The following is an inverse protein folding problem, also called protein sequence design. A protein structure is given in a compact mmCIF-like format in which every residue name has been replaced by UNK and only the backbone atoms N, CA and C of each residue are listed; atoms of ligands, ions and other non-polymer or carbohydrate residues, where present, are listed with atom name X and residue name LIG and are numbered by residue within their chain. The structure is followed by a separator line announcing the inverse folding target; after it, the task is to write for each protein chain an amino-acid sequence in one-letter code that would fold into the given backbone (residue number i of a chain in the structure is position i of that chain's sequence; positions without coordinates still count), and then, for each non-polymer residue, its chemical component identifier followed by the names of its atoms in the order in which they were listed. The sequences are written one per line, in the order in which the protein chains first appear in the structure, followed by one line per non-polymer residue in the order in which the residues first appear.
data_IF_275893362652
#
_entry.id   IF_275893362652
#
_cell.length_a   1.000
_cell.length_b   1.000
_cell.length_c   1.000
_cell.angle_alpha   90.00
_cell.angle_beta   90.00
_cell.angle_gamma   90.00
#
_symmetry.space_group_name_H-M   'P 1'
#
loop_
_entity.id
_entity.type
_entity.pdbx_description
1 polymer ?
#
# COMPACT_ATOMS: atom_id res chain seq x y z
N UNK A 1 14.22 -34.12 -16.16
CA UNK A 1 13.99 -34.59 -14.87
C UNK A 1 13.17 -35.45 -14.67
N UNK A 2 13.41 -36.72 -14.28
CA UNK A 2 12.53 -38.10 -14.64
C UNK A 2 11.14 -37.66 -13.33
N UNK A 3 10.11 -38.65 -14.44
CA UNK A 3 8.48 -38.34 -13.00
C UNK A 3 9.12 -38.93 -12.06
N UNK A 4 10.01 -40.02 -11.18
CA UNK A 4 10.36 -40.51 -10.43
C UNK A 4 10.76 -39.73 -9.35
N UNK A 5 11.14 -38.43 -9.63
CA UNK A 5 11.78 -36.95 -8.68
C UNK A 5 9.98 -36.56 -8.27
N UNK A 6 9.23 -36.29 -8.90
CA UNK A 6 7.76 -35.87 -8.89
C UNK A 6 7.58 -35.71 -7.31
N UNK A 7 7.36 -36.92 -6.74
CA UNK A 7 6.92 -36.63 -5.36
C UNK A 7 7.60 -36.08 -3.96
N UNK A 8 9.15 -36.03 -4.30
CA UNK A 8 10.28 -35.38 -3.81
C UNK A 8 10.31 -33.73 -4.66
N UNK A 9 9.77 -33.44 -5.91
CA UNK A 9 9.97 -32.17 -6.09
C UNK A 9 8.80 -31.79 -5.00
N UNK A 10 7.34 -32.11 -4.95
CA UNK A 10 6.13 -31.46 -4.27
C UNK A 10 6.16 -31.18 -3.50
N UNK A 11 6.90 -32.44 -2.41
CA UNK A 11 7.11 -32.04 -0.98
C UNK A 11 8.24 -30.72 -0.53
N UNK A 12 9.36 -30.36 -1.56
CA UNK A 12 10.38 -29.42 -1.27
C UNK A 12 9.53 -27.97 -1.50
N UNK A 13 8.62 -28.49 -3.19
CA UNK A 13 8.04 -27.05 -3.51
C UNK A 13 7.34 -26.65 -2.58
N UNK A 14 6.27 -27.62 -1.63
CA UNK A 14 5.10 -27.17 -0.90
C UNK A 14 6.06 -26.75 0.66
N UNK A 15 6.81 -27.46 1.20
CA UNK A 15 7.97 -26.77 1.99
C UNK A 15 8.02 -25.08 1.78
N UNK A 16 8.47 -24.92 0.73
CA UNK A 16 8.95 -23.79 0.44
C UNK A 16 8.41 -22.61 0.52
N UNK A 17 6.97 -23.14 -0.19
CA UNK A 17 5.74 -22.25 -0.17
C UNK A 17 5.10 -21.99 0.89
N UNK A 18 5.44 -23.32 1.86
CA UNK A 18 4.71 -23.12 3.49
C UNK A 18 5.48 -21.50 4.27
N UNK A 19 7.03 -21.38 3.57
CA UNK A 19 7.73 -20.41 4.50
C UNK A 19 7.75 -19.33 3.66
N UNK A 20 7.47 -19.26 2.54
CA UNK A 20 7.27 -17.89 1.88
C UNK A 20 6.05 -16.82 0.98
N UNK A 21 5.08 -18.12 1.35
CA UNK A 21 3.54 -17.92 1.12
C UNK A 21 2.91 -17.77 2.05
N UNK A 22 2.17 -15.96 2.79
CA UNK A 22 1.41 -15.82 3.72
C UNK A 22 -0.06 -16.13 2.96
N UNK A 23 -1.28 -16.40 3.84
CA UNK A 23 -2.50 -16.93 3.11
C UNK A 23 -2.88 -15.68 2.50
N UNK A 24 -2.29 -14.31 2.55
CA UNK A 24 -2.85 -13.04 2.07
C UNK A 24 -2.09 -12.82 0.61
N UNK A 25 -1.30 -13.98 0.21
CA UNK A 25 -0.58 -13.93 -1.04
C UNK A 25 -0.92 -14.99 -1.66
N UNK A 26 -2.08 -15.56 -1.30
CA UNK A 26 -3.14 -16.52 -1.95
C UNK A 26 -4.25 -16.40 -2.51
N UNK A 27 -4.92 -15.09 -1.89
CA UNK A 27 -5.85 -14.95 -2.15
C UNK A 27 -5.90 -14.01 -3.80
N UNK A 28 -7.12 -14.36 -4.64
CA UNK A 28 -7.39 -13.95 -6.08
C UNK A 28 -7.45 -12.00 -5.42
N UNK A 29 -5.94 -11.46 -6.07
CA UNK A 29 -6.25 -10.18 -5.49
C UNK A 29 -6.38 -9.67 -7.37
N UNK A 30 -7.84 -8.95 -6.90
CA UNK A 30 -8.20 -8.07 -8.09
C UNK A 30 -7.65 -6.45 -7.78
N UNK A 31 -7.36 -6.18 -8.33
CA UNK A 31 -6.81 -4.88 -8.94
C UNK A 31 -7.54 -4.00 -9.29
N UNK A 32 -8.22 -2.79 -8.38
CA UNK A 32 -9.32 -1.89 -8.73
C UNK A 32 -8.65 -0.96 -8.76
N UNK A 33 -9.26 0.10 -10.22
CA UNK A 33 -8.63 1.31 -10.70
C UNK A 33 -9.18 2.31 -9.91
N UNK A 34 -10.51 2.41 -9.90
CA UNK A 34 -11.35 3.21 -9.76
C UNK A 34 -12.73 2.75 -8.88
N UNK A 35 -13.34 3.41 -7.99
CA UNK A 35 -14.53 3.30 -7.24
C UNK A 35 -15.66 4.10 -8.29
N UNK A 36 -16.70 3.60 -8.90
CA UNK A 36 -17.52 4.19 -9.86
C UNK A 36 -18.91 3.70 -9.36
N UNK A 37 -20.43 4.43 -9.46
CA UNK A 37 -21.52 3.93 -9.35
C UNK A 37 -22.15 3.24 -10.50
N UNK A 38 -23.24 2.62 -10.49
CA UNK A 38 -23.26 2.15 -11.78
C UNK A 38 -24.21 2.53 -12.61
N UNK A 39 -25.07 3.99 -12.27
CA UNK A 39 -25.31 4.74 -12.76
C UNK A 39 -24.59 5.46 -13.72
N UNK A 40 -22.97 5.91 -13.51
CA UNK A 40 -22.30 6.42 -14.48
C UNK A 40 -21.87 5.55 -15.78
N UNK A 41 -21.62 4.21 -15.52
CA UNK A 41 -21.96 2.88 -16.61
C UNK A 41 -22.42 2.80 -17.77
N UNK A 42 -21.85 3.58 -18.44
CA UNK A 42 -22.51 4.38 -19.75
C UNK A 42 -21.82 3.73 -21.35
N UNK A 43 -22.81 3.70 -22.12
CA UNK A 43 -21.60 3.36 -23.42
C UNK A 43 -20.78 4.42 -23.93
N UNK A 44 -21.60 5.65 -23.74
CA UNK A 44 -20.52 7.00 -24.18
C UNK A 44 -19.20 6.74 -23.01
N UNK A 45 -19.54 5.96 -21.70
CA UNK A 45 -18.29 6.20 -20.91
C UNK A 45 -17.09 5.06 -21.50
N UNK A 46 -17.68 3.90 -22.08
CA UNK A 46 -16.90 2.89 -22.49
C UNK A 46 -16.19 3.37 -23.89
N UNK A 47 -17.08 4.29 -24.99
CA UNK A 47 -16.41 4.63 -25.75
C UNK A 47 -14.99 6.06 -25.33
N UNK A 48 -15.49 6.45 -24.84
CA UNK A 48 -13.82 7.26 -24.05
C UNK A 48 -12.70 5.95 -23.70
N UNK A 49 -13.45 4.99 -23.19
CA UNK A 49 -11.96 4.61 -22.09
C UNK A 49 -11.90 3.41 -23.22
N UNK A 50 -11.65 3.94 -24.95
CA UNK A 50 -11.57 3.32 -26.48
C UNK A 50 -9.90 3.98 -26.53
N UNK A 51 -9.79 5.22 -25.95
CA UNK A 51 -8.49 5.83 -25.95
C UNK A 51 -7.55 5.34 -25.22
N UNK A 52 -7.53 4.32 -24.34
CA UNK A 52 -6.52 3.77 -23.76
C UNK A 52 -6.13 2.79 -24.37
N UNK A 53 -6.63 2.05 -26.04
CA UNK A 53 -6.40 0.85 -26.41
C UNK A 53 -4.81 1.48 -27.16
N UNK A 54 -3.71 -0.02 -27.49
CA UNK A 54 -4.26 -1.15 -26.77
C UNK A 54 -4.20 -1.43 -25.39
N UNK A 55 -5.09 -2.55 -24.96
CA UNK A 55 -4.88 -2.95 -23.93
C UNK A 55 -4.13 -4.08 -23.81
N UNK A 56 -3.04 -4.73 -22.80
CA UNK A 56 -2.74 -6.05 -22.62
C UNK A 56 -2.19 -6.27 -21.66
N UNK A 57 -0.79 -6.95 -21.04
CA UNK A 57 -0.36 -7.00 -19.77
C UNK A 57 0.19 -5.82 -18.91
N UNK A 58 0.68 -4.91 -19.42
CA UNK A 58 1.48 -3.84 -19.16
C UNK A 58 0.51 -2.57 -19.17
N UNK A 59 -0.56 -2.77 -19.82
CA UNK A 59 -1.42 -1.74 -20.18
C UNK A 59 -3.13 -2.28 -20.22
N UNK A 60 -3.53 -2.81 -18.58
CA UNK A 60 -4.97 -3.51 -18.15
C UNK A 60 -5.67 -2.71 -18.78
N UNK A 61 -7.25 -3.64 -19.11
CA UNK A 61 -8.35 -3.20 -19.17
C UNK A 61 -8.34 -2.32 -17.68
N UNK A 62 -9.25 -1.19 -17.61
CA UNK A 62 -9.51 -0.09 -16.38
C UNK A 62 -10.73 -1.15 -15.64
N UNK A 63 -10.39 -1.94 -14.28
CA UNK A 63 -11.47 -2.73 -13.54
C UNK A 63 -11.92 -1.45 -12.71
N UNK A 64 -13.19 -1.47 -12.58
CA UNK A 64 -14.17 -0.36 -11.54
C UNK A 64 -14.50 -1.23 -10.69
N UNK A 65 -14.97 -0.66 -9.58
CA UNK A 65 -15.71 -1.13 -8.18
C UNK A 65 -16.92 -0.25 -7.70
N UNK A 66 -18.19 -1.05 -7.58
CA UNK A 66 -18.97 -0.69 -6.85
C UNK A 66 -19.73 -1.18 -5.79
N UNK A 67 -19.84 -0.68 -4.61
CA UNK A 67 -20.37 -1.04 -3.39
C UNK A 67 -21.92 -1.51 -3.71
N UNK A 68 -22.60 -2.24 -2.67
CA UNK A 68 -24.01 -2.40 -1.91
C UNK A 68 -24.27 -2.75 -3.75
N UNK A 69 -24.46 -3.15 -4.14
CA UNK A 69 -25.06 -3.16 -5.81
C UNK A 69 -26.01 -4.54 -5.50
N UNK A 70 -27.11 -4.10 -5.40
CA UNK A 70 -28.43 -5.40 -5.59
C UNK A 70 -28.69 -6.12 -6.95
N UNK A 71 -28.62 -7.61 -6.94
CA UNK A 71 -29.00 -8.47 -7.71
C UNK A 71 -30.45 -8.63 -7.73
N UNK A 72 -31.13 -7.99 -9.02
CA UNK A 72 -32.09 -8.11 -9.05
C UNK A 72 -33.05 -9.43 -9.90
N UNK A 73 -31.77 -10.41 -10.34
CA UNK A 73 -32.13 -11.75 -10.94
C UNK A 73 -30.56 -12.09 -11.29
N UNK A 74 -30.73 -13.56 -11.23
CA UNK A 74 -29.36 -14.34 -11.52
C UNK A 74 -29.87 -15.32 -12.17
N UNK A 75 -29.63 -15.92 -13.37
CA UNK A 75 -29.31 -17.03 -13.89
C UNK A 75 -28.29 -17.86 -14.25
N UNK A 76 -28.07 -19.22 -14.57
CA UNK A 76 -27.04 -19.85 -14.93
C UNK A 76 -27.35 -19.87 -16.48
N UNK A 77 -26.01 -19.33 -17.36
CA UNK A 77 -26.19 -19.58 -18.66
C UNK A 77 -25.03 -20.34 -19.56
N UNK A 78 -24.64 -20.49 -20.78
CA UNK A 78 -24.30 -21.05 -21.40
C UNK A 78 -24.45 -23.17 -21.69
N UNK A 79 -24.03 -22.96 -22.36
CA UNK A 79 -24.31 -24.86 -23.01
C UNK A 79 -23.61 -25.72 -22.20
N UNK A 80 -22.59 -25.41 -20.98
CA UNK A 80 -21.73 -26.24 -19.76
C UNK A 80 -22.59 -25.85 -18.83
N UNK A 81 -23.10 -24.71 -18.63
CA UNK A 81 -24.00 -24.30 -17.51
C UNK A 81 -23.04 -23.82 -16.60
N UNK A 82 -22.04 -23.20 -17.13
CA UNK A 82 -20.56 -22.97 -15.86
C UNK A 82 -20.98 -21.13 -15.56
N UNK A 83 -21.97 -20.38 -16.53
CA UNK A 83 -21.30 -18.96 -16.56
C UNK A 83 -23.02 -18.41 -15.83
N UNK A 84 -22.67 -17.53 -15.18
CA UNK A 84 -23.57 -16.71 -14.19
C UNK A 84 -24.07 -15.08 -14.69
N UNK A 85 -25.19 -15.23 -15.70
CA UNK A 85 -25.65 -13.69 -16.03
C UNK A 85 -26.42 -13.02 -15.02
N UNK A 86 -26.23 -11.96 -14.48
CA UNK A 86 -26.92 -10.94 -13.27
C UNK A 86 -27.50 -9.72 -13.50
N UNK A 87 -28.62 -9.63 -13.28
CA UNK A 87 -29.24 -8.21 -13.65
C UNK A 87 -28.96 -7.51 -12.36
N UNK A 88 -28.57 -6.18 -12.16
CA UNK A 88 -27.79 -5.37 -11.32
C UNK A 88 -28.15 -4.09 -10.90
N UNK A 89 -28.28 -3.28 -10.12
CA UNK A 89 -28.99 -2.23 -9.48
C UNK A 89 -28.07 -1.43 -8.40
N UNK A 90 -27.90 0.03 -8.51
CA UNK A 90 -27.54 0.37 -7.42
C UNK A 90 -28.04 1.75 -7.09
N UNK A 91 -28.74 2.37 -5.96
CA UNK A 91 -29.21 3.32 -5.13
C UNK A 91 -30.67 4.20 -6.75
N UNK A 92 -30.66 3.35 -7.86
CA UNK A 92 -31.41 3.73 -8.92
C UNK A 92 -32.35 2.98 -9.16
N UNK A 93 -33.73 2.94 -9.99
CA UNK A 93 -34.35 2.12 -10.63
C UNK A 93 -33.84 1.26 -11.64
N UNK A 94 -32.14 2.05 -12.89
CA UNK A 94 -31.84 1.42 -13.71
C UNK A 94 -31.15 0.22 -13.44
N UNK A 95 -31.11 -0.83 -14.33
CA UNK A 95 -30.53 -1.94 -14.25
C UNK A 95 -29.24 -2.12 -15.09
N UNK A 96 -28.78 -3.34 -14.71
CA UNK A 96 -27.72 -3.50 -15.94
C UNK A 96 -27.22 -4.54 -16.20
N UNK A 97 -26.86 -5.24 -17.12
CA UNK A 97 -26.26 -6.80 -17.22
C UNK A 97 -25.01 -6.88 -16.97
N UNK A 98 -24.78 -7.92 -16.08
CA UNK A 98 -23.76 -8.36 -15.83
C UNK A 98 -23.46 -10.03 -16.14
N UNK A 99 -21.77 -10.32 -16.55
CA UNK A 99 -21.80 -11.46 -16.67
C UNK A 99 -20.33 -12.17 -16.08
N UNK A 100 -20.86 -12.68 -15.17
CA UNK A 100 -19.86 -13.46 -14.52
C UNK A 100 -18.86 -15.04 -15.19
N UNK A 101 -18.61 -15.15 -16.19
CA UNK A 101 -17.30 -16.27 -16.86
C UNK A 101 -17.43 -16.93 -15.41
N UNK A 102 -17.51 -18.48 -15.69
CA UNK A 102 -17.36 -19.72 -14.63
C UNK A 102 -18.08 -19.28 -13.39
N UNK A 103 -18.99 -17.82 -13.05
CA UNK A 103 -19.04 -18.09 -12.18
C UNK A 103 -20.89 -18.75 -11.23
N UNK A 104 -20.89 -20.09 -12.57
CA UNK A 104 -21.99 -21.00 -11.77
C UNK A 104 -22.14 -21.45 -10.50
N UNK A 105 -20.24 -21.22 -9.83
CA UNK A 105 -20.06 -21.68 -8.63
C UNK A 105 -20.62 -21.26 -7.67
N UNK A 106 -20.66 -19.70 -8.08
CA UNK A 106 -20.59 -19.33 -6.90
C UNK A 106 -22.22 -18.84 -6.82
N UNK A 107 -23.09 -19.34 -7.47
CA UNK A 107 -24.82 -19.31 -6.77
C UNK A 107 -25.29 -19.93 -5.66
N UNK A 108 -26.24 -19.59 -5.13
CA UNK A 108 -26.90 -18.22 -5.34
C UNK A 108 -25.61 -17.39 -4.53
N UNK A 109 -25.65 -16.31 -5.72
CA UNK A 109 -25.36 -14.84 -4.95
C UNK A 109 -25.97 -14.17 -3.77
N UNK A 110 -25.79 -13.33 -2.76
CA UNK A 110 -26.27 -12.70 -2.25
C UNK A 110 -27.11 -11.27 -2.56
N UNK A 111 -27.99 -11.18 -1.78
CA UNK A 111 -28.60 -10.07 -2.76
C UNK A 111 -28.05 -8.69 -2.41
N UNK A 112 -27.13 -8.34 -2.19
CA UNK A 112 -26.61 -7.20 -1.71
C UNK A 112 -24.80 -7.11 -2.11
N UNK A 113 -24.01 -7.46 -2.91
CA UNK A 113 -22.88 -7.75 -3.59
C UNK A 113 -21.86 -6.27 -3.64
N UNK A 114 -20.42 -6.53 -3.49
CA UNK A 114 -19.23 -5.54 -3.52
C UNK A 114 -19.69 -6.33 -5.27
N UNK A 115 -19.30 -5.54 -6.16
CA UNK A 115 -18.57 -5.53 -7.57
C UNK A 115 -17.64 -5.35 -7.96
N UNK A 116 -16.81 -5.81 -8.50
CA UNK A 116 -15.24 -5.19 -9.16
C UNK A 116 -15.76 -6.26 -11.11
N UNK A 117 -15.51 -5.04 -11.86
CA UNK A 117 -15.90 -5.27 -13.10
C UNK A 117 -15.04 -4.32 -14.19
N UNK A 118 -15.17 -5.05 -15.74
CA UNK A 118 -15.18 -4.11 -16.61
C UNK A 118 -16.23 -3.99 -17.46
N UNK A 119 -16.47 -2.26 -17.83
CA UNK A 119 -17.02 -2.69 -18.92
C UNK A 119 -16.91 -3.04 -20.67
N UNK A 120 -17.87 -4.00 -21.04
CA UNK A 120 -17.85 -4.91 -22.33
C UNK A 120 -18.97 -4.22 -23.01
N UNK A 121 -19.33 -4.37 -24.66
CA UNK A 121 -20.28 -4.36 -25.66
C UNK A 121 -20.33 -5.85 -26.25
N UNK A 122 -21.73 -5.59 -25.70
CA UNK A 122 -22.14 -7.01 -26.22
C UNK A 122 -22.98 -6.22 -27.65
N UNK A 123 -22.94 -7.37 -28.85
CA UNK A 123 -23.37 -6.89 -30.16
C UNK A 123 -24.23 -8.05 -30.36
N UNK A 124 -25.40 -8.00 -30.40
CA UNK A 124 -26.86 -9.22 -31.14
C UNK A 124 -27.51 -8.41 -31.90
N UNK A 125 -27.68 -9.25 -33.01
CA UNK A 125 -28.76 -8.59 -34.22
C UNK A 125 -27.99 -7.61 -34.65
N UNK A 126 -26.91 -7.03 -34.37
CA UNK A 126 -26.70 -5.44 -34.87
C UNK A 126 -27.23 -4.46 -33.77
N UNK A 127 -27.77 -4.66 -32.80
CA UNK A 127 -27.85 -4.03 -31.37
C UNK A 127 -26.79 -4.26 -30.60
N UNK A 128 -26.31 -3.12 -30.33
CA UNK A 128 -25.07 -3.27 -29.53
C UNK A 128 -25.32 -2.19 -27.93
N UNK A 129 -25.11 -3.01 -27.09
CA UNK A 129 -25.33 -3.22 -25.88
C UNK A 129 -24.36 -3.06 -24.74
N UNK A 130 -24.37 -2.37 -23.61
CA UNK A 130 -23.29 -2.15 -22.75
C UNK A 130 -23.65 -3.51 -21.67
N UNK A 131 -22.45 -4.07 -21.58
CA UNK A 131 -22.50 -5.17 -20.23
C UNK A 131 -21.13 -5.02 -19.00
N UNK A 132 -21.14 -5.37 -17.63
CA UNK A 132 -20.88 -5.57 -16.96
C UNK A 132 -19.77 -7.34 -17.28
N UNK A 133 -18.69 -6.90 -17.58
CA UNK A 133 -17.86 -8.28 -17.02
C UNK A 133 -17.38 -8.15 -15.66
N UNK A 134 -17.48 -9.58 -14.80
CA UNK A 134 -16.97 -9.73 -13.50
C UNK A 134 -15.49 -10.11 -13.22
N UNK A 135 -14.88 -9.22 -12.69
CA UNK A 135 -13.59 -9.96 -12.16
C UNK A 135 -13.05 -10.21 -11.32
N UNK A 136 -14.27 -9.79 -9.74
CA UNK A 136 -14.65 -10.02 -8.47
C UNK A 136 -15.78 -9.43 -8.23
N UNK A 137 -16.04 -10.50 -7.08
CA UNK A 137 -17.78 -10.36 -6.23
C UNK A 137 -17.28 -10.42 -4.80
N UNK A 138 -17.88 -9.89 -4.04
CA UNK A 138 -17.84 -10.49 -2.60
C UNK A 138 -19.40 -9.98 -1.69
N UNK A 139 -20.01 -10.51 -0.89
CA UNK A 139 -20.46 -9.96 -0.14
C UNK A 139 -20.28 -8.53 0.42
N UNK A 140 -21.36 -7.37 0.33
CA UNK A 140 -21.42 -6.44 0.93
C UNK A 140 -21.25 -6.04 2.28
N UNK A 141 -21.71 -7.32 3.16
CA UNK A 141 -21.23 -7.36 4.41
C UNK A 141 -19.65 -6.84 4.78
N UNK A 142 -18.76 -7.53 4.37
CA UNK A 142 -17.31 -7.35 4.72
C UNK A 142 -16.97 -6.56 4.59
N UNK A 143 -16.46 -5.66 5.77
CA UNK A 143 -15.54 -4.34 5.88
C UNK A 143 -14.65 -4.66 4.68
N UNK A 144 -14.55 -3.54 3.56
CA UNK A 144 -13.35 -3.73 3.21
C UNK A 144 -12.01 -3.48 3.86
N UNK A 145 -11.46 -4.68 4.26
CA UNK A 145 -10.41 -4.49 4.38
C UNK A 145 -9.92 -4.19 2.86
N UNK A 146 -9.39 -3.01 2.72
CA UNK A 146 -8.74 -3.13 1.38
C UNK A 146 -7.20 -3.11 2.05
N UNK A 147 -6.19 -3.83 1.28
CA UNK A 147 -4.80 -3.89 1.23
C UNK A 147 -4.30 -2.03 1.49
N UNK A 148 -4.23 -1.63 2.55
CA UNK A 148 -3.69 -0.18 2.74
C UNK A 148 -2.86 -0.56 1.08
N UNK A 149 -3.14 0.18 -0.15
CA UNK A 149 -2.88 -0.14 -0.88
C UNK A 149 -1.40 -0.87 -1.01
N UNK A 150 -0.87 -1.76 -1.21
CA UNK A 150 0.35 -1.97 -1.88
C UNK A 150 0.89 -1.33 -3.15
N UNK A 151 1.50 -0.59 -2.77
CA UNK A 151 1.29 0.75 -4.11
C UNK A 151 0.31 1.07 -4.52
N UNK A 152 -0.37 2.31 -4.05
CA UNK A 152 -0.83 3.23 -4.63
C UNK A 152 0.74 3.68 -5.55
N UNK A 153 0.63 3.90 -6.98
CA UNK A 153 1.48 4.94 -7.64
C UNK A 153 1.66 5.98 -6.72
N UNK A 154 2.55 5.88 -5.35
CA UNK A 154 3.57 6.90 -4.79
C UNK A 154 4.19 6.89 -6.12
N UNK A 155 4.18 8.18 -6.88
CA UNK A 155 4.77 8.08 -7.72
C UNK A 155 6.52 8.42 -7.45
N UNK A 156 7.00 6.77 -7.34
CA UNK A 156 8.55 6.59 -6.87
C UNK A 156 8.85 7.03 -8.58
N UNK A 157 9.57 7.85 -7.69
CA UNK A 157 11.34 8.17 -8.46
C UNK A 157 11.88 6.85 -8.15
N UNK A 158 12.36 6.38 -9.66
CA UNK A 158 13.31 5.32 -9.47
C UNK A 158 14.70 5.50 -10.18
N UNK A 159 15.42 5.80 -9.62
CA UNK A 159 16.98 5.91 -9.92
C UNK A 159 17.74 4.76 -10.45
N UNK A 160 17.81 4.09 -11.56
CA UNK A 160 18.93 2.64 -11.64
C UNK A 160 20.35 3.98 -12.13
N UNK A 161 21.25 2.97 -11.39
CA UNK A 161 22.33 3.74 -10.90
C UNK A 161 23.52 1.94 -11.64
N UNK A 162 23.74 1.56 -12.56
CA UNK A 162 24.48 0.35 -13.18
C UNK A 162 23.71 -0.72 -12.13
N UNK A 163 23.92 -1.06 -11.19
CA UNK A 163 22.93 -2.60 -10.98
C UNK A 163 22.40 -2.51 -9.75
N UNK A 164 22.09 -1.37 -9.52
CA UNK A 164 21.00 -0.91 -8.19
C UNK A 164 20.15 0.15 -8.27
N UNK A 165 18.82 -0.41 -8.29
CA UNK A 165 18.03 0.58 -8.48
C UNK A 165 17.38 1.25 -6.65
N UNK A 166 17.49 2.96 -6.83
CA UNK A 166 16.99 3.62 -5.52
C UNK A 166 15.48 3.72 -5.59
N UNK A 167 14.83 3.71 -4.87
CA UNK A 167 13.67 4.35 -4.70
C UNK A 167 12.91 4.95 -3.46
N UNK A 168 12.60 6.38 -4.03
CA UNK A 168 12.32 7.02 -2.84
C UNK A 168 10.80 7.50 -3.12
N UNK A 169 9.98 6.92 -2.41
CA UNK A 169 8.40 7.40 -2.15
C UNK A 169 7.86 9.08 -2.14
N UNK A 170 7.21 9.69 -2.96
CA UNK A 170 6.72 10.63 -3.03
C UNK A 170 5.99 11.39 -1.91
N UNK A 171 5.82 12.28 -1.23
CA UNK A 171 4.85 12.41 0.09
C UNK A 171 3.55 12.62 0.04
N UNK A 172 3.11 11.80 0.81
CA UNK A 172 1.20 11.58 0.57
C UNK A 172 0.72 12.68 1.08
N UNK A 173 -0.58 13.27 0.79
CA UNK A 173 -1.10 14.48 1.35
C UNK A 173 -1.61 14.10 2.31
N UNK A 174 -1.63 15.06 3.78
CA UNK A 174 -1.86 14.57 4.79
C UNK A 174 -3.35 15.42 5.60
N UNK A 175 -3.76 13.93 5.30
CA UNK A 175 -5.40 14.68 5.83
C UNK A 175 -5.51 15.94 6.91
N UNK A 176 -6.63 16.56 6.76
CA UNK A 176 -6.88 18.13 7.70
C UNK A 176 -8.35 18.08 8.48
N UNK A 177 -8.23 18.27 9.21
CA UNK A 177 -7.87 19.02 10.71
C UNK A 177 -6.90 18.26 11.35
N UNK A 178 -5.63 18.65 11.93
CA UNK A 178 -5.05 18.03 13.09
C UNK A 178 -5.03 18.57 14.57
N UNK A 179 -5.15 17.90 15.24
CA UNK A 179 -4.97 18.44 16.57
C UNK A 179 -3.65 17.79 17.50
N UNK A 180 -3.11 18.54 17.32
CA UNK A 180 -1.30 18.31 18.52
C UNK A 180 -1.91 18.89 19.72
N UNK A 181 -1.25 17.87 20.67
CA UNK A 181 -1.11 18.10 22.24
C UNK A 181 0.22 17.45 22.62
N UNK A 182 0.67 17.93 23.50
CA UNK A 182 1.56 17.25 24.30
C UNK A 182 1.42 15.45 24.44
N UNK A 183 2.11 14.82 24.65
CA UNK A 183 2.49 13.27 24.95
C UNK A 183 2.31 13.01 26.31
N UNK A 184 1.42 12.64 27.32
CA UNK A 184 1.89 12.32 28.32
C UNK A 184 1.57 10.27 28.62
N UNK A 185 2.42 9.75 29.10
CA UNK A 185 2.62 8.52 28.84
C UNK A 185 1.61 7.60 29.45
N UNK A 186 0.86 7.96 30.53
CA UNK A 186 -0.21 8.05 31.45
C UNK A 186 -1.44 7.69 29.94
N UNK A 187 -1.45 8.74 28.64
CA UNK A 187 -2.58 8.33 27.64
C UNK A 187 -2.62 7.26 26.79
N UNK A 188 -1.22 6.65 26.92
CA UNK A 188 -1.65 5.11 26.90
C UNK A 188 -2.17 3.64 27.14
N UNK A 189 -2.36 4.28 28.61
CA UNK A 189 -3.20 3.14 29.44
C UNK A 189 -4.89 3.84 29.48
N UNK A 190 -4.87 5.04 29.50
CA UNK A 190 -5.96 5.72 29.94
C UNK A 190 -6.85 5.83 29.02
N UNK A 191 -6.21 6.24 27.54
CA UNK A 191 -7.25 6.61 26.41
C UNK A 191 -7.70 5.24 25.82
N UNK A 192 -9.22 5.19 25.80
CA UNK A 192 -10.00 4.53 24.88
C UNK A 192 -9.76 4.74 23.60
N UNK A 193 -10.64 3.36 22.62
CA UNK A 193 -10.08 3.95 21.65
C UNK A 193 -8.80 3.08 20.28
N UNK A 194 -8.49 3.39 19.44
CA UNK A 194 -7.76 3.00 18.62
C UNK A 194 -6.71 3.83 18.71
N UNK A 195 -4.93 3.39 18.87
CA UNK A 195 -3.87 4.05 19.26
C UNK A 195 -3.31 3.56 18.34
N UNK A 196 -2.14 4.21 17.71
CA UNK A 196 -0.67 4.13 17.59
C UNK A 196 0.07 4.98 17.96
N UNK A 197 1.05 3.53 18.41
CA UNK A 197 2.40 3.78 19.23
C UNK A 197 2.81 4.43 18.19
N UNK A 198 4.04 4.96 17.74
CA UNK A 198 5.11 4.61 17.11
C UNK A 198 6.49 5.64 17.88
N UNK A 199 7.50 5.14 17.83
CA UNK A 199 8.69 5.72 18.31
C UNK A 199 9.73 5.10 18.72
N UNK A 200 11.14 5.24 18.31
CA UNK A 200 12.58 4.89 18.78
C UNK A 200 12.44 4.10 20.15
N UNK A 201 12.87 3.19 20.33
CA UNK A 201 13.11 2.31 21.33
C UNK A 201 11.32 2.64 22.68
N UNK A 202 10.17 3.31 21.90
CA UNK A 202 8.93 2.95 22.53
C UNK A 202 8.99 1.81 23.46
N UNK A 203 8.10 1.44 24.96
CA UNK A 203 8.08 0.80 25.47
C UNK A 203 6.49 0.47 24.74
N UNK A 204 6.71 -1.35 25.35
CA UNK A 204 5.74 -2.45 25.41
C UNK A 204 4.37 -2.24 26.33
N UNK A 205 3.57 -1.75 26.12
CA UNK A 205 2.24 -1.41 27.02
C UNK A 205 1.35 -2.54 27.31
N UNK A 206 1.44 -3.41 28.27
CA UNK A 206 0.51 -4.51 28.36
C UNK A 206 -0.30 -4.52 28.85
N UNK A 207 -1.07 -3.07 29.37
CA UNK A 207 -2.41 -3.06 29.57
C UNK A 207 -2.65 -1.71 29.04
N UNK A 208 -3.76 -1.62 28.55
CA UNK A 208 -4.54 -0.31 28.13
C UNK A 208 -5.96 -0.53 27.81
N UNK A 209 -6.51 0.40 28.26
CA UNK A 209 -7.84 0.95 28.15
C UNK A 209 -8.66 0.70 26.58
N UNK A 210 -7.54 0.99 25.71
CA UNK A 210 -7.70 0.78 24.02
C UNK A 210 -6.99 -0.14 23.67
N UNK A 211 -7.10 -0.17 22.44
CA UNK A 211 -6.50 -1.06 21.46
C UNK A 211 -4.86 -0.04 20.63
N UNK A 212 -3.86 -0.39 20.86
CA UNK A 212 -2.95 -0.48 20.43
C UNK A 212 -2.23 -0.95 19.70
N UNK A 213 -1.81 -0.80 18.55
CA UNK A 213 -0.91 -0.78 17.23
C UNK A 213 0.23 -0.19 17.86
N UNK A 214 1.23 -0.77 17.17
CA UNK A 214 2.72 -0.29 17.03
C UNK A 214 3.39 -0.18 15.99
N UNK A 215 4.46 0.90 15.69
CA UNK A 215 4.56 1.29 14.58
C UNK A 215 4.23 1.56 13.00
N UNK A 216 3.53 0.15 13.01
CA UNK A 216 2.82 0.57 11.50
C UNK A 216 1.36 0.51 11.48
N UNK A 217 0.78 1.30 10.85
CA UNK A 217 -1.00 1.86 10.65
C UNK A 217 -1.58 0.40 10.10
N UNK A 218 -2.59 -0.18 10.79
CA UNK A 218 -2.90 -1.15 10.10
C UNK A 218 -4.42 -0.88 9.35
N UNK A 219 -4.14 -1.51 7.70
CA UNK A 219 -5.65 -1.34 7.19
C UNK A 219 -6.95 -1.51 7.94
N UNK A 220 -7.55 -0.18 7.11
CA UNK A 220 -8.89 -0.15 7.16
C UNK A 220 -9.30 -0.18 8.75
N UNK A 221 -8.07 0.22 10.10
CA UNK A 221 -8.41 0.98 11.24
C UNK A 221 -8.42 2.23 11.28
N UNK A 222 -9.42 2.77 11.80
CA UNK A 222 -9.24 4.07 12.23
C UNK A 222 -8.81 4.30 13.28
N UNK A 223 -7.59 5.07 13.47
CA UNK A 223 -7.26 5.62 14.37
C UNK A 223 -7.80 7.06 15.07
N UNK A 224 -7.83 6.86 16.99
CA UNK A 224 -8.54 8.03 17.97
C UNK A 224 -7.21 9.06 18.09
N UNK A 225 -6.07 8.26 18.44
CA UNK A 225 -4.70 9.10 18.70
C UNK A 225 -3.78 8.04 17.89
N UNK A 226 -2.76 9.35 17.41
CA UNK A 226 -1.15 8.76 17.34
C UNK A 226 -0.55 9.18 18.01
N UNK A 227 0.08 8.26 18.90
CA UNK A 227 1.13 8.25 19.86
C UNK A 227 2.21 7.97 19.68
N UNK A 228 3.21 9.58 18.98
CA UNK A 228 4.84 9.50 19.21
C UNK A 228 5.41 9.69 20.14
N UNK A 229 5.62 8.59 20.50
CA UNK A 229 7.02 8.53 21.26
C UNK A 229 8.33 9.16 20.87
N UNK A 230 8.66 9.19 19.90
CA UNK A 230 9.44 9.91 19.51
C UNK A 230 9.21 10.54 18.28
N UNK A 231 9.85 11.64 17.69
CA UNK A 231 9.34 11.71 15.93
C UNK A 231 10.44 11.11 15.10
N UNK A 232 9.49 10.52 13.92
CA UNK A 232 9.99 9.67 12.95
C UNK A 232 11.12 10.36 12.31
N UNK A 233 12.01 9.86 11.61
CA UNK A 233 13.12 10.00 10.78
C UNK A 233 13.20 11.26 10.38
N UNK A 234 12.12 11.89 9.32
CA UNK A 234 12.09 12.93 9.09
C UNK A 234 10.32 13.46 8.48
N UNK A 235 10.05 14.69 8.39
CA UNK A 235 8.67 14.79 8.00
C UNK A 235 7.91 14.28 7.41
N UNK A 236 8.47 13.78 5.78
CA UNK A 236 8.13 12.29 5.01
C UNK A 236 7.22 11.51 5.88
N UNK A 237 8.41 11.14 6.62
CA UNK A 237 8.01 9.60 7.24
C UNK A 237 6.57 9.77 8.17
N UNK A 238 6.44 11.45 8.85
CA UNK A 238 5.07 11.55 9.72
C UNK A 238 4.00 11.94 8.63
N UNK A 239 4.39 12.32 7.45
CA UNK A 239 3.15 12.35 6.70
C UNK A 239 2.66 11.25 5.92
N UNK A 240 3.44 10.04 5.94
CA UNK A 240 2.98 8.47 5.64
C UNK A 240 2.34 8.15 7.06
N UNK A 241 3.01 8.43 7.85
CA UNK A 241 1.66 7.66 9.30
C UNK A 241 0.81 8.15 9.13
N UNK A 242 0.80 9.66 9.15
CA UNK A 242 -0.69 10.45 9.08
C UNK A 242 -1.37 9.84 8.06
N UNK A 243 -0.65 10.07 7.11
CA UNK A 243 -1.91 9.88 5.85
C UNK A 243 -2.29 8.34 5.78
N UNK A 244 -1.82 6.94 6.66
CA UNK A 244 -2.65 5.53 6.86
C UNK A 244 -2.61 5.69 8.44
N UNK A 245 -3.17 6.70 8.91
CA UNK A 245 -3.81 6.58 10.27
C UNK A 245 -5.29 7.17 10.15
N UNK A 246 -6.06 7.54 9.07
CA UNK A 246 -7.17 8.27 9.37
C UNK A 246 -8.33 7.79 8.55
N UNK A 247 -9.14 7.50 9.35
CA UNK A 247 -10.39 7.16 9.01
C UNK A 247 -11.17 8.73 8.72
N UNK A 248 -12.04 8.19 7.68
CA UNK A 248 -13.07 9.81 6.95
C UNK A 248 -13.93 9.92 7.51
N UNK A 249 -13.78 11.45 8.13
CA UNK A 249 -14.43 12.16 9.40
C UNK A 249 -14.10 12.29 10.25
N UNK A 250 -13.00 11.89 11.24
CA UNK A 250 -12.90 12.16 12.49
C UNK A 250 -12.18 13.27 12.48
N UNK A 251 -11.89 13.65 14.13
CA UNK A 251 -10.77 14.42 14.38
C UNK A 251 -9.43 13.57 14.85
N UNK A 252 -8.48 14.00 14.06
CA UNK A 252 -7.55 12.93 14.21
C UNK A 252 -6.47 13.38 15.84
N UNK A 253 -6.29 12.75 16.66
CA UNK A 253 -5.20 13.85 17.56
C UNK A 253 -4.13 13.04 17.46
N UNK A 254 -3.13 13.93 17.91
CA UNK A 254 -1.65 13.58 17.60
C UNK A 254 -0.64 14.15 19.52
N UNK A 255 -0.55 13.40 19.88
CA UNK A 255 0.12 13.46 21.09
C UNK A 255 1.90 13.22 21.05
N UNK A 256 2.80 13.72 20.85
CA UNK A 256 4.24 13.98 21.17
C UNK A 256 4.60 13.99 22.49
N UNK A 257 5.27 12.93 22.67
CA UNK A 257 6.28 12.31 23.79
C UNK A 257 7.90 13.02 22.69
N UNK A 258 8.31 13.46 24.14
CA UNK A 258 10.31 13.96 23.70
C UNK A 258 11.00 12.74 24.33
N UNK A 259 11.11 12.03 23.14
CA UNK A 259 13.05 11.06 23.48
C UNK A 259 13.49 11.01 22.73
N UNK A 260 14.70 11.39 23.31
CA UNK A 260 15.98 11.71 22.41
C UNK A 260 16.34 10.51 21.58
N UNK A 261 16.91 10.62 20.12
CA UNK A 261 17.56 9.95 19.35
C UNK A 261 18.93 9.93 19.34
N UNK A 262 19.90 9.06 19.27
CA UNK A 262 21.38 9.12 19.75
C UNK A 262 21.63 9.90 17.93
N UNK A 263 22.88 10.53 17.71
CA UNK A 263 23.02 10.95 16.65
C UNK A 263 24.68 10.07 16.02
N UNK A 264 24.23 9.14 15.02
CA UNK A 264 24.70 8.94 14.62
C UNK A 264 26.42 9.55 14.13
N UNK A 265 27.79 9.30 14.29
CA UNK A 265 28.26 9.68 13.59
C UNK A 265 28.67 9.62 12.27
N UNK A 266 29.19 10.42 11.06
CA UNK A 266 29.53 10.25 9.97
C UNK A 266 30.01 9.53 9.40
N UNK A 267 31.16 8.87 10.22
CA UNK A 267 32.54 7.49 9.75
C UNK A 267 32.05 6.19 10.19
N UNK A 268 30.76 6.38 11.19
CA UNK A 268 30.02 4.97 11.41
C UNK A 268 28.51 5.31 10.33
N UNK A 269 28.12 5.50 9.97
CA UNK A 269 27.01 5.60 8.98
C UNK A 269 27.87 5.71 7.85
N UNK A 270 29.22 5.53 7.00
CA UNK A 270 29.60 5.20 5.53
C UNK A 270 30.06 4.13 6.10
N UNK A 271 30.57 3.43 7.01
CA UNK A 271 31.07 2.22 7.04
C UNK A 271 29.39 1.55 7.09
N UNK A 272 28.52 1.43 8.07
CA UNK A 272 27.18 0.54 8.06
C UNK A 272 26.89 0.76 6.70
N UNK A 273 26.58 1.72 5.90
CA UNK A 273 26.04 1.73 4.17
C UNK A 273 26.66 0.90 3.47
N UNK A 274 28.25 0.82 3.97
CA UNK A 274 29.15 -0.01 2.65
C UNK A 274 28.55 -1.44 3.36
N UNK A 275 28.58 -1.15 4.43
CA UNK A 275 27.83 -3.17 4.83
C UNK A 275 27.03 -3.52 4.28
N UNK A 276 26.12 -2.55 4.23
CA UNK A 276 24.46 -2.94 3.62
C UNK A 276 24.45 -2.63 2.20
N UNK A 277 25.12 -1.92 1.57
CA UNK A 277 25.45 -2.47 0.04
C UNK A 277 25.54 -3.45 -0.27
N UNK A 278 26.97 -3.74 0.41
CA UNK A 278 27.45 -5.23 0.16
C UNK A 278 26.99 -5.97 0.01
N UNK A 279 25.75 -6.65 1.06
CA UNK A 279 24.61 -7.78 1.44
C UNK A 279 24.02 -7.62 0.51
N UNK A 280 23.14 -6.35 -0.03
CA UNK A 280 22.26 -6.16 -1.07
C UNK A 280 22.68 -6.90 -2.24
N UNK A 281 24.41 -6.85 -2.95
CA UNK A 281 24.85 -7.28 -3.82
C UNK A 281 24.79 -8.75 -3.99
N UNK A 282 25.64 -8.74 -2.62
CA UNK A 282 25.32 -10.36 -2.40
C UNK A 282 23.66 -11.28 -2.55
N UNK A 283 22.86 -10.82 -1.75
CA UNK A 283 21.42 -11.04 -1.84
C UNK A 283 20.71 -11.14 -3.31
N UNK A 284 21.33 -9.93 -3.99
CA UNK A 284 20.90 -9.82 -5.90
C UNK A 284 21.55 -10.89 -6.23
N UNK A 285 22.84 -11.51 -6.18
CA UNK A 285 23.97 -11.93 -7.07
C UNK A 285 23.11 -13.60 -6.82
N UNK A 286 22.85 -13.70 -5.88
CA UNK A 286 22.31 -14.94 -4.86
C UNK A 286 20.61 -15.09 -6.04
N UNK A 287 20.28 -14.43 -5.87
CA UNK A 287 18.91 -14.63 -6.44
C UNK A 287 18.48 -14.49 -8.14
N UNK A 288 20.08 -13.83 -8.77
CA UNK A 288 20.47 -13.96 -10.61
C UNK A 288 20.60 -15.73 -10.33
N UNK A 289 21.12 -16.31 -9.77
CA UNK A 289 21.59 -17.61 -10.31
C UNK A 289 20.65 -18.61 -10.47
N UNK A 290 19.37 -17.96 -10.00
CA UNK A 290 18.31 -19.05 -9.79
C UNK A 290 17.08 -18.45 -11.09
N UNK A 291 17.71 -16.76 -11.75
CA UNK A 291 16.90 -16.33 -13.18
C UNK A 291 17.31 -16.10 -13.92
N UNK A 292 16.61 -15.94 -15.36
CA UNK A 292 16.88 -15.78 -16.42
C UNK A 292 16.97 -14.17 -16.67
N UNK A 293 16.13 -13.86 -15.89
CA UNK A 293 16.07 -11.94 -15.52
C UNK A 293 16.47 -11.38 -14.29
N UNK A 294 17.35 -10.97 -14.37
CA UNK A 294 17.42 -10.92 -12.53
C UNK A 294 17.12 -8.73 -12.70
N UNK A 295 16.26 -8.73 -11.26
CA UNK A 295 15.86 -7.86 -11.21
C UNK A 295 17.11 -6.84 -10.24
N UNK A 296 17.67 -5.59 -10.55
CA UNK A 296 18.91 -4.92 -10.01
C UNK A 296 17.98 -4.99 -8.35
N UNK A 297 19.05 -5.34 -6.96
CA UNK A 297 18.93 -4.95 -6.28
C UNK A 297 18.67 -3.25 -5.67
N UNK A 298 17.42 -3.85 -4.96
CA UNK A 298 16.50 -2.31 -4.86
C UNK A 298 16.78 -1.62 -3.23
N UNK A 299 17.26 -0.25 -3.12
CA UNK A 299 17.47 0.55 -2.21
C UNK A 299 16.18 1.33 -1.30
N UNK A 300 15.49 0.93 -0.64
CA UNK A 300 14.08 2.01 -0.69
C UNK A 300 14.47 2.61 0.58
N UNK A 301 14.59 4.35 0.63
CA UNK A 301 15.02 4.80 1.22
C UNK A 301 14.10 5.35 2.81
N UNK A 302 13.11 5.02 2.34
CA UNK A 302 11.89 5.17 3.29
C UNK A 302 11.90 4.41 4.50
N UNK A 303 11.99 3.07 4.21
CA UNK A 303 12.47 1.91 4.89
C UNK A 303 13.61 1.48 5.72
N UNK A 304 14.67 2.20 4.65
CA UNK A 304 15.89 1.87 5.16
C UNK A 304 15.93 3.28 6.59
N UNK A 305 15.41 4.10 6.35
CA UNK A 305 14.92 5.24 7.06
C UNK A 305 14.60 4.86 8.47
N UNK A 306 12.87 4.56 8.23
CA UNK A 306 12.46 4.21 9.64
C UNK A 306 13.60 2.97 10.22
N UNK A 307 14.37 2.36 9.55
CA UNK A 307 14.78 0.98 10.10
C UNK A 307 16.34 1.26 11.32
N UNK A 308 16.57 2.35 10.77
CA UNK A 308 18.02 2.93 10.60
C UNK A 308 17.94 4.15 11.88
N UNK A 309 16.41 4.96 12.20
CA UNK A 309 16.29 6.05 12.36
C UNK A 309 16.66 7.45 11.74
N UNK A 310 16.83 7.28 10.15
CA UNK A 310 17.33 8.17 9.47
C UNK A 310 16.62 8.77 8.71
N UNK A 311 17.22 10.06 8.26
CA UNK A 311 16.06 11.07 7.28
C UNK A 311 16.82 10.38 6.04
N UNK A 312 16.03 10.63 5.19
CA UNK A 312 16.27 10.07 3.36
C UNK A 312 17.51 10.96 3.29
N UNK A 313 17.34 12.37 3.05
CA UNK A 313 18.52 13.08 3.23
C UNK A 313 19.79 12.47 3.85
N UNK A 314 19.85 12.19 4.93
CA UNK A 314 20.71 11.93 5.06
C UNK A 314 21.42 10.31 4.69
N UNK A 315 20.26 9.67 4.48
CA UNK A 315 20.86 8.32 3.56
C UNK A 315 21.93 8.73 2.23
N UNK A 316 21.03 9.75 1.67
CA UNK A 316 21.01 10.33 0.17
C UNK A 316 22.71 10.52 0.28
N UNK A 317 22.92 11.82 1.06
CA UNK A 317 24.11 12.06 1.42
C UNK A 317 25.24 11.52 1.99
N UNK A 318 24.42 10.46 2.54
CA UNK A 318 25.86 9.20 2.66
C UNK A 318 26.70 8.12 1.45
N UNK A 319 25.29 8.09 0.98
CA UNK A 319 25.54 7.37 -0.04
C UNK A 319 26.52 8.30 -1.57
N UNK A 320 26.11 9.68 -1.84
CA UNK A 320 26.82 10.90 -2.38
C UNK A 320 28.25 10.81 -2.07
N UNK A 321 28.39 10.83 -0.39
CA UNK A 321 29.79 10.28 0.19
C UNK A 321 30.70 9.46 0.15
N UNK A 322 30.21 8.38 -0.59
CA UNK A 322 30.71 6.63 -1.17
C UNK A 322 30.88 6.81 -2.50
N UNK A 323 30.30 8.22 -3.10
CA UNK A 323 30.57 8.16 -4.75
C UNK A 323 29.40 7.95 -5.54
N UNK A 324 28.41 7.22 -5.04
CA UNK A 324 26.81 7.04 -5.76
C UNK A 324 26.22 8.21 -6.24
N UNK A 325 26.28 8.29 -7.49
CA UNK A 325 25.13 9.32 -8.02
C UNK A 325 23.99 8.97 -8.08
N UNK A 326 22.75 9.89 -7.37
CA UNK A 326 21.70 9.80 -6.49
C UNK A 326 20.92 10.44 -7.08
N UNK A 327 20.89 11.14 -8.31
CA UNK A 327 20.10 12.05 -9.30
C UNK A 327 18.68 11.39 -9.71
N UNK A 328 17.65 11.45 -9.31
CA UNK A 328 17.27 12.84 -9.43
C UNK A 328 17.29 13.51 -8.15
N UNK A 329 17.75 12.66 -7.02
CA UNK A 329 17.27 13.36 -5.31
C UNK A 329 18.86 13.56 -5.48
N UNK A 330 19.50 15.11 -5.80
CA UNK A 330 20.76 15.06 -4.76
C UNK A 330 20.81 15.94 -3.92
N UNK A 331 21.58 16.06 -3.27
CA UNK A 331 21.09 16.75 -1.52
C UNK A 331 22.54 17.60 -1.70
N UNK A 332 22.52 18.93 -1.79
CA UNK A 332 22.77 19.92 -1.44
C UNK A 332 23.84 20.18 -0.07
N UNK A 333 24.99 19.56 0.21
CA UNK A 333 25.52 19.62 0.92
C UNK A 333 26.30 18.11 1.57
N UNK A 334 26.82 18.74 2.72
CA UNK A 334 28.01 17.36 3.27
C UNK A 334 26.79 16.74 4.10
N UNK A 335 27.53 15.50 4.65
CA UNK A 335 26.81 14.16 5.53
C UNK A 335 26.73 14.92 6.40
N UNK A 336 27.99 15.40 7.42
CA UNK A 336 27.47 16.30 8.61
C UNK A 336 26.54 16.67 8.48
N UNK A 337 26.21 17.95 7.61
CA UNK A 337 25.49 19.25 7.25
C UNK A 337 23.99 18.05 7.31
N UNK A 338 23.43 17.29 6.72
CA UNK A 338 22.61 16.68 7.06
C UNK A 338 22.29 15.99 8.04
N UNK A 339 23.68 15.15 8.78
CA UNK A 339 23.24 14.60 10.38
C UNK A 339 22.76 15.90 11.43
N UNK A 340 23.14 16.78 10.73
CA UNK A 340 23.31 18.22 11.62
C UNK A 340 21.32 18.65 11.70
N UNK A 341 21.16 18.86 10.67
CA UNK A 341 19.88 19.07 10.11
C UNK A 341 18.60 18.00 10.83
N UNK A 342 18.93 16.38 10.46
CA UNK A 342 18.19 15.67 11.45
C UNK A 342 18.33 15.77 12.82
N UNK A 343 19.62 16.11 13.46
CA UNK A 343 19.22 16.02 14.57
C UNK A 343 18.67 17.50 15.42
N UNK A 344 18.48 18.69 14.57
CA UNK A 344 17.18 19.72 14.47
C UNK A 344 16.24 19.21 14.72
N UNK A 345 15.77 18.23 13.79
CA UNK A 345 14.12 17.91 13.67
C UNK A 345 14.06 16.78 14.18
N UNK A 346 14.63 16.40 15.21
CA UNK A 346 14.79 15.34 16.11
C UNK A 346 14.20 16.45 17.97
N UNK A 347 15.09 17.44 17.67
CA UNK A 347 14.89 18.44 19.13
C UNK A 347 13.20 19.75 18.45
N UNK A 348 12.75 18.78 17.72
CA UNK A 348 11.54 19.77 17.67
C UNK A 348 10.40 20.09 18.66
N UNK A 349 9.48 20.71 19.00
CA UNK A 349 8.49 20.77 19.91
C UNK A 349 7.22 20.60 18.79
N UNK A 350 5.89 19.85 19.56
CA UNK A 350 4.75 19.46 18.93
C UNK A 350 4.06 20.92 18.32
N UNK A 351 4.14 21.92 19.13
CA UNK A 351 4.09 22.75 18.37
C UNK A 351 4.49 23.41 16.77
N UNK A 352 5.87 23.31 16.65
CA UNK A 352 6.72 23.70 16.15
C UNK A 352 6.34 22.78 14.59
N UNK A 353 6.41 21.18 15.01
CA UNK A 353 6.10 19.96 14.16
C UNK A 353 4.92 20.19 13.25
N UNK A 354 3.67 20.82 13.90
CA UNK A 354 2.46 20.94 13.57
C UNK A 354 2.32 22.35 12.95
N UNK A 355 2.82 23.62 13.23
CA UNK A 355 2.93 24.41 11.77
C UNK A 355 3.64 24.51 11.14
N UNK A 356 4.49 23.63 10.95
CA UNK A 356 5.36 23.14 9.75
C UNK A 356 3.97 22.21 8.45
N UNK A 357 3.40 21.27 8.99
CA UNK A 357 2.39 19.76 8.48
C UNK A 357 1.10 21.34 8.06
N UNK A 358 0.86 22.15 8.61
CA UNK A 358 -0.24 22.79 8.53
C UNK A 358 -0.41 24.03 6.95
N UNK A 359 1.28 24.21 6.85
CA UNK A 359 1.76 25.39 5.49
C UNK A 359 1.59 23.93 4.52
#
# INVERSE_FOLDING_TARGET
MGAEQWPALQTRLAQFARQVLDPGHIQPLVQVDAEAKLEDMTLDLFQQLQVLQPCGIDNREPVFWSRDVEIKHQRIIGKDQSHLKLQVRQGSPRTLEVLYWRGAVAQPLPTTVDLAYTLKTNEWQGNISMELEVKGIRPATLPLELPLPDDHPIDHQIATQGSLSIVYPNTPRIPHPLQWQTGDSAQLTQTEGTILLYGFRRPHISQSQGILHYDRPQSGTGYDLVFLWSLPPSPQHLAWILAHTHPTGSQLKIAVHHQAIPVLAAATLKQQLKTYLHSLEETAAQDQAERDKPNPPTLNLLKLGQSWWLSPTVLLAGLQSLGLDCAPWTVAGSLDSALAQQQQWYGLNYDQVGSWLSQ
#
